data_IF_192475792091
#
_entry.id   IF_192475792091
#
_cell.length_a   1.000
_cell.length_b   1.000
_cell.length_c   1.000
_cell.angle_alpha   90.00
_cell.angle_beta   90.00
_cell.angle_gamma   90.00
#
_symmetry.space_group_name_H-M   'P 1'
#
loop_
_entity.id
_entity.type
_entity.pdbx_description
1 polymer ?
#
# COMPACT_ATOMS: atom_id res chain seq x y z
N UNK A 1 -3.33 -13.96 18.92
CA UNK A 1 -2.80 -12.49 18.09
C UNK A 1 -0.79 -13.92 18.47
N UNK A 2 -0.08 -13.52 17.63
CA UNK A 2 0.81 -13.88 17.38
C UNK A 2 1.65 -12.86 18.62
N UNK A 3 3.01 -13.61 19.53
CA UNK A 3 3.75 -13.22 20.53
C UNK A 3 4.40 -11.76 19.81
N UNK A 4 4.86 -10.95 20.54
CA UNK A 4 5.81 -9.83 20.05
C UNK A 4 7.28 -10.33 19.53
N UNK A 5 7.38 -9.45 18.67
CA UNK A 5 8.95 -9.60 17.50
C UNK A 5 9.87 -9.75 18.50
N UNK A 6 10.46 -10.94 18.07
CA UNK A 6 12.16 -11.21 18.90
C UNK A 6 13.21 -9.91 18.09
N UNK A 7 13.96 -9.60 18.40
CA UNK A 7 14.95 -8.12 17.76
C UNK A 7 15.75 -8.73 16.31
N UNK A 8 15.06 -10.07 16.04
CA UNK A 8 16.18 -10.55 14.57
C UNK A 8 15.11 -10.22 13.79
N UNK A 9 13.72 -10.77 14.19
CA UNK A 9 12.44 -10.78 13.12
C UNK A 9 12.01 -9.18 13.00
N UNK A 10 12.13 -8.12 13.84
CA UNK A 10 12.00 -6.50 13.88
C UNK A 10 13.26 -6.13 12.91
N UNK A 11 14.09 -6.97 12.93
CA UNK A 11 15.41 -6.06 11.71
C UNK A 11 15.33 -7.19 10.36
N UNK A 12 14.96 -7.94 10.26
CA UNK A 12 14.42 -8.61 9.31
C UNK A 12 13.05 -8.07 9.04
N UNK A 13 12.38 -7.52 9.53
CA UNK A 13 10.76 -7.08 9.40
C UNK A 13 11.40 -5.10 8.33
N UNK A 14 12.24 -4.53 9.26
CA UNK A 14 12.69 -3.57 8.58
C UNK A 14 13.59 -3.24 6.70
N UNK A 15 14.26 -4.17 7.01
CA UNK A 15 14.97 -5.21 6.11
C UNK A 15 14.37 -5.30 4.56
N UNK A 16 12.79 -5.60 5.02
CA UNK A 16 12.11 -6.19 3.62
C UNK A 16 11.07 -4.89 3.53
N UNK A 17 10.63 -4.16 4.74
CA UNK A 17 9.72 -3.21 3.99
C UNK A 17 10.44 -2.06 3.72
N UNK A 18 11.91 -1.41 4.12
CA UNK A 18 12.42 -0.54 3.61
C UNK A 18 12.70 -0.45 1.78
N UNK A 19 12.56 -1.53 1.33
CA UNK A 19 12.83 -1.07 -0.23
C UNK A 19 11.13 -1.01 -0.68
N UNK A 20 10.42 -1.72 -0.13
CA UNK A 20 8.71 -1.19 -0.03
C UNK A 20 8.81 0.19 -0.37
N UNK A 21 9.03 0.72 0.77
CA UNK A 21 8.59 2.42 1.29
C UNK A 21 9.62 3.23 0.13
N UNK A 22 10.55 2.72 -0.34
CA UNK A 22 11.27 3.36 -1.36
C UNK A 22 10.71 3.01 -3.11
N UNK A 23 10.42 1.75 -3.31
CA UNK A 23 10.11 1.12 -4.72
C UNK A 23 8.90 2.49 -4.95
N UNK A 24 7.43 1.81 -4.13
CA UNK A 24 6.79 1.84 -4.48
C UNK A 24 6.20 3.43 -4.38
N UNK A 25 7.00 4.38 -3.75
CA UNK A 25 6.13 5.71 -3.65
C UNK A 25 7.54 6.28 -5.05
N UNK A 26 8.16 6.03 -4.98
CA UNK A 26 9.46 5.84 -5.92
C UNK A 26 8.43 6.13 -7.56
N UNK A 27 8.22 4.92 -7.47
CA UNK A 27 8.07 4.01 -8.92
C UNK A 27 6.55 4.87 -9.47
N UNK A 28 5.95 5.61 -8.48
CA UNK A 28 4.49 6.34 -8.66
C UNK A 28 4.79 7.78 -8.85
N UNK A 29 5.83 8.47 -8.42
CA UNK A 29 6.30 9.86 -8.73
C UNK A 29 7.30 9.69 -10.40
N UNK A 30 7.90 8.28 -10.47
CA UNK A 30 8.75 8.63 -11.87
C UNK A 30 7.60 8.18 -12.95
N UNK A 31 6.72 6.86 -12.60
CA UNK A 31 5.78 7.34 -13.82
C UNK A 31 4.37 8.32 -13.75
N UNK A 32 4.66 8.94 -12.75
CA UNK A 32 3.57 10.37 -12.86
C UNK A 32 4.21 11.30 -14.06
N UNK A 33 5.80 11.41 -13.90
CA UNK A 33 6.45 12.69 -14.24
C UNK A 33 6.78 11.99 -16.02
N UNK A 34 6.80 11.03 -16.07
CA UNK A 34 7.19 10.09 -17.47
C UNK A 34 5.70 10.19 -18.48
N UNK A 35 4.61 9.53 -17.68
CA UNK A 35 3.19 9.89 -18.60
C UNK A 35 3.18 11.37 -18.84
N UNK A 36 3.21 12.10 -17.91
CA UNK A 36 3.11 13.80 -18.30
C UNK A 36 3.96 13.99 -19.37
N UNK A 37 5.37 13.78 -19.23
CA UNK A 37 6.09 14.36 -20.37
C UNK A 37 5.50 13.74 -21.83
N UNK A 38 5.39 12.69 -21.36
CA UNK A 38 5.11 11.59 -23.01
C UNK A 38 3.83 12.21 -23.47
N UNK A 39 2.54 12.71 -22.41
CA UNK A 39 1.58 12.82 -23.44
C UNK A 39 1.57 14.50 -23.47
N UNK A 40 2.63 15.48 -23.34
CA UNK A 40 3.18 16.58 -23.49
C UNK A 40 2.05 17.59 -22.37
N UNK A 41 1.75 16.97 -21.23
CA UNK A 41 0.61 17.54 -20.45
C UNK A 41 1.69 18.14 -19.20
N UNK A 42 1.39 19.53 -18.46
CA UNK A 42 1.68 20.00 -17.35
C UNK A 42 0.98 19.71 -16.32
N UNK A 43 1.70 19.43 -15.18
CA UNK A 43 0.42 18.86 -14.13
C UNK A 43 0.82 19.98 -13.16
N UNK A 44 -0.25 20.64 -12.91
CA UNK A 44 -0.32 21.91 -11.65
C UNK A 44 -0.36 21.04 -10.28
N UNK A 45 0.42 21.88 -9.13
CA UNK A 45 -0.12 20.82 -7.83
C UNK A 45 -0.94 19.82 -7.85
N UNK A 46 -2.00 20.51 -8.10
CA UNK A 46 -3.48 19.88 -7.79
C UNK A 46 -3.98 18.56 -8.77
N UNK A 47 -3.30 18.99 -9.84
CA UNK A 47 -3.24 17.94 -11.20
C UNK A 47 -2.60 16.76 -10.75
N UNK A 48 -1.59 16.69 -9.95
CA UNK A 48 -0.21 16.14 -9.48
C UNK A 48 -0.82 15.13 -7.99
N UNK A 49 -1.29 15.96 -7.45
CA UNK A 49 -2.30 15.43 -6.60
C UNK A 49 -3.33 14.75 -6.44
N UNK A 50 -4.38 14.67 -7.21
CA UNK A 50 -5.17 14.27 -7.50
C UNK A 50 -5.30 12.73 -8.46
N UNK A 51 -3.82 13.06 -9.17
CA UNK A 51 -3.57 11.78 -10.05
C UNK A 51 -2.71 10.89 -9.15
N UNK A 52 -1.88 11.19 -8.14
CA UNK A 52 -0.97 10.16 -7.44
C UNK A 52 -2.20 9.70 -6.24
N UNK A 53 -3.21 10.74 -6.02
CA UNK A 53 -4.46 10.18 -4.78
C UNK A 53 -5.24 9.23 -5.19
N UNK A 54 -6.16 9.24 -6.49
CA UNK A 54 -6.29 7.93 -7.26
C UNK A 54 -5.21 6.66 -7.66
N UNK A 55 -4.32 6.85 -7.61
CA UNK A 55 -3.09 6.00 -8.00
C UNK A 55 -3.19 5.39 -6.95
N UNK A 56 -3.08 5.84 -5.37
CA UNK A 56 -2.99 5.40 -4.49
C UNK A 56 -4.27 4.89 -3.87
N UNK A 57 -5.71 4.51 -3.51
CA UNK A 57 -6.89 4.50 -4.03
C UNK A 57 -7.17 3.31 -4.90
N UNK A 58 -6.45 3.07 -6.12
CA UNK A 58 -6.09 1.88 -7.22
C UNK A 58 -5.48 0.85 -6.28
N UNK A 59 -4.61 1.06 -5.42
CA UNK A 59 -3.34 0.88 -4.85
C UNK A 59 -3.70 -0.18 -3.72
N UNK A 60 -4.64 0.31 -2.69
CA UNK A 60 -6.00 0.33 -1.52
C UNK A 60 -6.14 -0.45 -1.56
N UNK A 61 -7.44 -0.38 -3.14
CA UNK A 61 -8.82 -1.05 -3.65
C UNK A 61 -8.15 -2.50 -3.77
N UNK A 62 -7.16 -2.59 -4.84
CA UNK A 62 -6.52 -4.06 -5.08
C UNK A 62 -6.24 -4.87 -3.77
N UNK A 63 -5.66 -4.11 -3.23
CA UNK A 63 -5.18 -4.68 -2.03
C UNK A 63 -6.55 -5.51 -1.41
N UNK A 64 -7.18 -4.58 -0.64
CA UNK A 64 -8.86 -5.16 -0.06
C UNK A 64 -8.75 -6.14 -1.19
N UNK A 65 -9.58 -5.73 -1.97
CA UNK A 65 -10.15 -6.48 -3.12
C UNK A 65 -9.39 -7.71 -3.84
N UNK A 66 -8.53 -8.30 -3.84
CA UNK A 66 -7.61 -9.12 -4.52
C UNK A 66 -6.76 -9.29 -4.04
N UNK A 67 -6.22 -8.87 -2.95
CA UNK A 67 -4.89 -9.58 -1.96
C UNK A 67 -6.56 -10.10 -0.76
N UNK A 68 -6.43 -8.92 0.18
CA UNK A 68 -7.16 -9.83 1.29
C UNK A 68 -8.39 -10.39 1.48
N UNK A 69 -8.72 -9.57 0.10
CA UNK A 69 -10.73 -11.03 0.03
C UNK A 69 -10.06 -12.16 -0.58
N UNK A 70 -9.27 -12.61 -1.44
CA UNK A 70 -9.20 -13.63 -2.26
C UNK A 70 -8.50 -14.75 -0.93
N UNK A 71 -7.47 -13.99 -0.52
CA UNK A 71 -6.73 -14.37 1.23
C UNK A 71 -7.97 -15.05 2.12
N UNK A 72 -9.10 -14.38 2.41
CA UNK A 72 -9.84 -14.70 3.09
C UNK A 72 -11.04 -15.87 2.36
N UNK A 73 -10.79 -15.86 1.03
CA UNK A 73 -11.27 -17.06 0.22
C UNK A 73 -10.75 -18.33 0.47
N UNK A 74 -10.06 -18.25 0.04
CA UNK A 74 -8.82 -19.06 0.12
C UNK A 74 -8.16 -20.19 0.97
N UNK A 75 -7.71 -19.33 1.92
CA UNK A 75 -7.17 -19.92 3.21
C UNK A 75 -7.69 -20.62 4.04
N UNK A 76 -7.07 -21.61 4.19
CA UNK A 76 -7.99 -22.99 5.51
C UNK A 76 -7.40 -22.12 6.77
N UNK A 77 -8.02 -22.08 7.61
CA UNK A 77 -7.62 -21.60 9.01
C UNK A 77 -7.27 -22.25 9.60
N UNK A 78 -7.57 -24.10 9.84
CA UNK A 78 -6.26 -24.68 10.13
C UNK A 78 -5.94 -25.10 9.60
N UNK A 79 -5.01 -25.00 8.53
CA UNK A 79 -3.84 -25.87 8.00
C UNK A 79 -3.34 -23.99 7.16
N UNK A 80 -2.82 -22.86 7.79
CA UNK A 80 -2.49 -21.94 7.12
C UNK A 80 -0.99 -21.81 6.95
N UNK A 81 -0.63 -20.61 5.73
CA UNK A 81 1.08 -21.05 5.80
C UNK A 81 1.68 -20.48 6.29
N UNK A 82 1.01 -19.87 7.28
CA UNK A 82 2.20 -19.36 8.27
C UNK A 82 2.08 -20.41 10.00
N UNK A 83 3.26 -21.00 10.19
CA UNK A 83 3.09 -22.03 11.29
C UNK A 83 2.52 -21.25 12.72
N UNK A 84 1.74 -21.95 13.91
CA UNK A 84 1.08 -21.39 14.76
C UNK A 84 0.38 -20.57 14.64
N UNK A 85 -0.47 -20.55 13.92
CA UNK A 85 -1.77 -19.53 13.28
C UNK A 85 -2.74 -20.10 12.99
N UNK A 86 -2.88 -21.86 13.69
CA UNK A 86 -3.79 -22.54 12.95
C UNK A 86 -5.19 -22.21 13.64
N UNK A 87 -6.20 -21.82 13.53
CA UNK A 87 -7.38 -21.91 13.89
C UNK A 87 -7.52 -20.39 14.64
N UNK A 88 -6.62 -19.09 13.75
CA UNK A 88 -6.57 -17.79 14.42
C UNK A 88 -8.09 -17.18 13.67
N UNK A 89 -8.75 -16.88 14.31
CA UNK A 89 -10.01 -15.92 13.78
C UNK A 89 -9.55 -14.71 12.26
N UNK A 90 -8.36 -14.23 12.75
CA UNK A 90 -7.82 -12.96 11.74
C UNK A 90 -7.66 -13.56 10.30
N UNK A 91 -8.04 -15.13 10.11
CA UNK A 91 -7.54 -15.57 8.88
C UNK A 91 -8.64 -15.28 7.63
N UNK A 92 -10.23 -14.85 8.42
CA UNK A 92 -11.06 -14.67 7.81
C UNK A 92 -11.46 -13.45 8.32
N UNK A 93 -11.17 -12.44 8.70
CA UNK A 93 -11.64 -11.36 9.50
C UNK A 93 -11.75 -10.26 8.25
N UNK A 94 -12.56 -10.28 7.72
CA UNK A 94 -12.92 -9.42 6.64
C UNK A 94 -12.80 -7.24 6.70
N UNK A 95 -13.54 -7.71 8.12
CA UNK A 95 -14.42 -6.32 8.85
C UNK A 95 -12.72 -5.63 9.30
N UNK A 96 -11.67 -6.43 9.67
CA UNK A 96 -10.49 -5.72 10.15
C UNK A 96 -9.37 -5.09 8.73
N UNK A 97 -9.75 -5.65 7.56
CA UNK A 97 -9.42 -5.38 6.17
C UNK A 97 -10.28 -4.30 5.45
N UNK A 98 -11.37 -4.01 6.02
CA UNK A 98 -11.80 -2.92 5.26
C UNK A 98 -11.83 -1.50 6.18
N UNK A 99 -11.54 -1.33 7.59
CA UNK A 99 -11.66 -0.89 8.91
C UNK A 99 -10.13 -0.17 8.20
N UNK A 100 -8.80 -1.18 7.95
CA UNK A 100 -7.75 -0.46 7.63
C UNK A 100 -7.66 -0.14 5.74
N UNK A 101 -8.53 -0.52 5.14
CA UNK A 101 -8.77 0.42 3.88
C UNK A 101 -9.16 1.79 3.94
N UNK A 102 -10.14 2.04 5.01
CA UNK A 102 -11.10 3.34 5.30
C UNK A 102 -9.59 4.15 5.82
N UNK A 103 -8.88 3.94 6.59
CA UNK A 103 -7.95 4.11 7.43
C UNK A 103 -6.73 4.79 6.43
N UNK A 104 -6.08 4.05 5.83
CA UNK A 104 -5.40 4.59 4.41
C UNK A 104 -5.34 5.21 3.71
N UNK A 105 -7.05 4.98 2.80
CA UNK A 105 -6.77 6.15 2.26
C UNK A 105 -6.72 8.00 2.45
N UNK A 106 -7.55 8.43 4.04
CA UNK A 106 -7.15 9.60 4.47
C UNK A 106 -5.59 9.26 4.37
N UNK A 107 -4.98 9.08 5.00
CA UNK A 107 -3.57 8.63 5.94
C UNK A 107 -2.76 8.36 4.47
N UNK A 108 -3.15 7.98 3.40
CA UNK A 108 -2.36 8.25 1.97
C UNK A 108 -1.85 9.75 1.81
N UNK A 109 -2.02 10.42 2.54
CA UNK A 109 -2.26 11.93 2.34
C UNK A 109 -0.72 12.40 2.52
N UNK A 110 0.01 11.82 3.38
CA UNK A 110 1.33 12.11 4.34
C UNK A 110 2.12 11.54 3.04
N UNK A 111 1.98 10.70 2.26
CA UNK A 111 2.99 10.98 0.82
C UNK A 111 2.27 11.48 -0.30
N UNK A 112 1.07 11.40 -0.39
CA UNK A 112 0.67 12.29 -1.63
C UNK A 112 1.10 13.74 -2.13
N UNK A 113 0.68 14.50 -0.85
CA UNK A 113 1.22 15.57 -1.10
C UNK A 113 2.78 16.01 -1.59
N UNK A 114 3.76 15.46 -0.62
CA UNK A 114 5.00 15.63 -0.85
C UNK A 114 5.33 14.74 -2.19
N UNK A 115 5.00 14.17 -2.79
CA UNK A 115 5.44 13.51 -3.78
C UNK A 115 4.83 14.41 -4.56
N UNK A 116 3.46 14.72 -4.54
CA UNK A 116 2.76 15.83 -5.82
C UNK A 116 3.48 17.02 -5.76
N UNK A 117 3.96 17.22 -4.50
CA UNK A 117 4.27 18.90 -4.64
C UNK A 117 5.93 18.29 -5.56
N UNK A 118 6.23 17.19 -5.42
CA UNK A 118 7.77 16.93 -6.30
C UNK A 118 7.99 16.73 -7.67
N UNK A 119 6.54 16.20 -7.73
CA UNK A 119 5.81 15.97 -9.42
C UNK A 119 5.97 17.33 -9.90
N UNK A 120 4.99 18.76 -9.14
CA UNK A 120 4.80 19.59 -10.25
C UNK A 120 5.92 20.62 -10.29
N UNK A 121 7.47 20.07 -9.63
CA UNK A 121 8.42 20.83 -9.69
C UNK A 121 9.50 20.19 -11.34
N UNK A 122 8.67 19.23 -11.85
CA UNK A 122 9.63 18.43 -13.28
C UNK A 122 8.70 18.27 -13.99
N UNK A 123 7.41 18.36 -14.31
CA UNK A 123 6.16 18.70 -15.39
C UNK A 123 4.64 19.31 -14.82
#
# INVERSE_FOLDING_TARGET
MAGPKTPAEERATTFLLLPYLIILPGLSIVSTIYAAQSANVELSFLGALVHLYLVMLVVHTYDFAVIDFIHTLIINPNHPPIKGTEGAHGWKDMNFHFHSLLKAIPNSAVFVVPAALLVSLFV
#
